data_IF_974367309006
#
_entry.id   IF_974367309006
#
_cell.length_a   1.000
_cell.length_b   1.000
_cell.length_c   1.000
_cell.angle_alpha   90.00
_cell.angle_beta   90.00
_cell.angle_gamma   90.00
#
_symmetry.space_group_name_H-M   'P 1'
#
loop_
_entity.id
_entity.type
_entity.pdbx_description
1 polymer ?
#
# COMPACT_ATOMS: atom_id res chain seq x y z
N UNK A 1 1.05 -1.90 5.66
CA UNK A 1 1.71 -0.35 4.91
C UNK A 1 2.39 -0.86 3.49
N UNK A 2 1.64 -0.78 2.58
CA UNK A 2 2.25 -0.90 1.09
C UNK A 2 2.57 0.38 -0.13
N UNK A 3 3.16 0.20 -0.69
CA UNK A 3 3.33 1.36 -1.89
C UNK A 3 2.99 1.45 -3.29
N UNK A 4 2.54 1.69 -3.62
CA UNK A 4 2.30 1.08 -5.27
C UNK A 4 2.53 2.70 -6.32
N UNK A 5 3.14 2.28 -7.38
CA UNK A 5 3.04 3.63 -8.43
C UNK A 5 2.00 3.10 -9.62
N UNK A 6 1.72 4.32 -10.55
CA UNK A 6 0.50 4.61 -11.52
C UNK A 6 1.32 5.61 -12.35
N UNK A 7 0.86 4.75 -13.73
CA UNK A 7 0.71 5.99 -14.88
C UNK A 7 -0.07 6.40 -14.79
N UNK A 8 -1.73 6.35 -14.64
CA UNK A 8 -3.04 7.07 -15.30
C UNK A 8 -3.65 7.28 -13.96
N UNK A 9 -3.90 8.59 -13.58
CA UNK A 9 -4.93 9.21 -12.61
C UNK A 9 -6.18 8.42 -12.43
N UNK A 10 -7.20 8.97 -13.50
CA UNK A 10 -8.28 8.54 -13.77
C UNK A 10 -8.46 6.74 -13.33
N UNK A 11 -8.03 5.79 -13.59
CA UNK A 11 -7.59 4.54 -12.96
C UNK A 11 -8.00 4.69 -10.87
N UNK A 12 -7.23 5.40 -10.88
CA UNK A 12 -7.28 5.58 -9.09
C UNK A 12 -8.53 5.25 -8.99
N UNK A 13 -9.53 6.74 -9.10
CA UNK A 13 -10.70 6.69 -8.94
C UNK A 13 -11.72 6.04 -8.85
N UNK A 14 -11.75 5.84 -10.12
CA UNK A 14 -12.53 4.49 -10.34
C UNK A 14 -12.25 2.94 -9.76
N UNK A 15 -11.30 2.73 -9.37
CA UNK A 15 -10.89 1.57 -8.64
C UNK A 15 -11.19 1.50 -6.90
N UNK A 16 -11.09 2.91 -6.92
CA UNK A 16 -10.97 2.68 -5.48
C UNK A 16 -12.76 3.35 -4.79
N UNK A 17 -13.57 3.56 -5.75
CA UNK A 17 -14.49 4.05 -5.92
C UNK A 17 -16.12 3.13 -6.36
N UNK A 18 -15.79 2.42 -7.23
CA UNK A 18 -16.52 1.41 -8.09
C UNK A 18 -16.20 -0.12 -7.46
N UNK A 19 -17.25 -1.02 -7.40
CA UNK A 19 -16.96 -2.58 -7.89
C UNK A 19 -16.22 -3.26 -8.95
N UNK A 20 -15.23 -4.44 -8.48
CA UNK A 20 -14.94 -3.92 -10.27
C UNK A 20 -14.36 -6.39 -9.66
N UNK A 21 -14.60 -6.95 -10.94
CA UNK A 21 -14.34 -8.27 -10.43
C UNK A 21 -12.85 -8.38 -10.24
N UNK A 22 -12.07 -9.46 -8.93
CA UNK A 22 -11.21 -9.47 -8.56
C UNK A 22 -10.06 -9.59 -9.21
N UNK A 23 -10.61 -11.07 -10.61
CA UNK A 23 -9.81 -11.28 -11.67
C UNK A 23 -8.59 -10.71 -12.92
N UNK A 24 -10.59 -9.67 -13.13
CA UNK A 24 -10.11 -9.32 -14.24
C UNK A 24 -9.57 -7.60 -13.98
N UNK A 25 -10.06 -6.86 -12.79
CA UNK A 25 -10.06 -5.66 -12.58
C UNK A 25 -11.13 -4.71 -13.50
N UNK A 26 -11.83 -5.62 -14.04
CA UNK A 26 -12.87 -4.45 -14.85
C UNK A 26 -13.99 -4.39 -13.87
N UNK A 27 -14.94 -3.46 -14.13
CA UNK A 27 -16.02 -2.63 -13.46
C UNK A 27 -16.93 -3.25 -13.35
N UNK A 28 -17.93 -3.60 -12.45
CA UNK A 28 -19.04 -4.53 -12.50
C UNK A 28 -20.04 -3.44 -13.03
N UNK A 29 -21.31 -3.56 -13.97
CA UNK A 29 -22.17 -2.74 -14.74
C UNK A 29 -23.98 -2.91 -14.17
N UNK A 30 -24.09 -1.92 -13.63
CA UNK A 30 -25.82 -2.41 -13.90
C UNK A 30 -26.45 -2.52 -14.88
N UNK A 31 -27.89 -2.65 -14.70
CA UNK A 31 -28.75 -3.03 -15.89
C UNK A 31 -28.70 -1.69 -17.00
N UNK A 32 -28.45 -0.38 -16.87
CA UNK A 32 -28.32 0.10 -17.61
C UNK A 32 -27.01 0.92 -18.14
N UNK A 33 -25.69 -0.26 -17.84
CA UNK A 33 -24.47 -0.13 -18.13
C UNK A 33 -23.47 1.35 -17.40
N UNK A 34 -23.94 1.62 -16.30
CA UNK A 34 -23.19 2.06 -15.22
C UNK A 34 -22.70 1.57 -14.48
N UNK A 35 -21.20 1.73 -14.12
CA UNK A 35 -20.28 1.40 -12.84
C UNK A 35 -20.92 1.42 -11.56
N UNK A 36 -21.36 -0.09 -11.19
CA UNK A 36 -21.44 0.20 -9.81
C UNK A 36 -20.93 0.79 -8.58
N UNK A 37 -21.44 1.56 -7.41
CA UNK A 37 -20.41 2.61 -6.95
C UNK A 37 -20.52 1.51 -5.73
N UNK A 38 -19.22 1.41 -4.79
CA UNK A 38 -19.25 0.55 -3.63
C UNK A 38 -19.52 1.30 -2.40
N UNK A 39 -20.19 0.65 -1.46
CA UNK A 39 -21.13 0.83 -0.53
C UNK A 39 -20.52 1.33 0.90
N UNK A 40 -20.41 2.03 1.92
CA UNK A 40 -19.94 1.99 2.70
C UNK A 40 -18.66 2.59 2.87
N UNK A 41 -18.08 3.45 1.61
CA UNK A 41 -16.67 3.86 1.18
C UNK A 41 -16.68 5.50 2.11
N UNK A 42 -15.88 5.30 2.81
CA UNK A 42 -15.23 7.08 3.17
C UNK A 42 -14.57 8.12 2.27
N UNK A 43 -15.04 8.87 1.62
CA UNK A 43 -13.72 9.49 1.09
C UNK A 43 -13.37 11.28 0.92
N UNK A 44 -12.16 11.32 1.07
CA UNK A 44 -11.85 12.84 1.56
C UNK A 44 -10.48 13.40 0.68
N UNK A 45 -10.09 14.56 0.54
CA UNK A 45 -8.97 15.28 -0.78
C UNK A 45 -8.50 16.07 0.47
N UNK A 46 -7.00 16.53 0.07
CA UNK A 46 -6.11 17.22 0.36
C UNK A 46 -5.36 18.01 -0.32
N UNK A 47 -5.42 19.11 -0.66
CA UNK A 47 -4.94 20.22 -1.40
C UNK A 47 -5.82 20.05 -3.22
N UNK A 48 -6.52 19.45 -3.42
CA UNK A 48 -7.38 19.52 -4.76
C UNK A 48 -9.20 19.08 -4.19
N UNK A 49 -9.95 19.23 -5.05
CA UNK A 49 -11.29 18.40 -5.08
C UNK A 49 -11.52 16.80 -5.47
N UNK A 50 -12.15 15.94 -4.79
CA UNK A 50 -12.10 14.81 -5.07
C UNK A 50 -12.34 13.90 -6.15
N UNK A 51 -13.33 14.83 -6.74
CA UNK A 51 -14.23 14.35 -7.76
C UNK A 51 -12.88 15.04 -8.99
N UNK A 52 -12.33 15.99 -8.99
CA UNK A 52 -11.68 16.54 -10.29
C UNK A 52 -9.83 16.55 -9.60
N UNK A 53 -9.57 15.38 -8.86
CA UNK A 53 -8.58 15.28 -8.61
C UNK A 53 -7.82 14.54 -10.16
N UNK A 54 -8.12 13.90 -10.71
CA UNK A 54 -7.79 13.51 -12.37
C UNK A 54 -7.00 14.98 -13.10
N UNK A 55 -7.87 15.91 -12.78
CA UNK A 55 -7.93 16.96 -14.09
C UNK A 55 -7.11 18.46 -12.93
N UNK A 56 -7.01 18.03 -12.15
CA UNK A 56 -6.21 19.28 -11.23
C UNK A 56 -5.00 18.64 -10.91
N UNK A 57 -4.37 17.23 -10.60
CA UNK A 57 -3.30 16.84 -11.17
C UNK A 57 -2.63 16.92 -12.48
N UNK A 58 -3.22 17.31 -13.59
CA UNK A 58 -2.79 17.15 -15.13
C UNK A 58 -2.62 18.38 -14.91
N UNK A 59 -3.36 19.37 -14.45
CA UNK A 59 -3.05 21.14 -14.29
C UNK A 59 -1.95 21.30 -13.73
N UNK A 60 -1.56 20.64 -12.33
CA UNK A 60 -0.56 20.71 -11.48
C UNK A 60 0.87 20.38 -12.59
N UNK A 61 0.70 19.49 -12.98
CA UNK A 61 1.86 18.04 -13.74
C UNK A 61 2.57 19.43 -14.86
N UNK A 62 1.42 19.54 -15.54
CA UNK A 62 1.74 20.68 -16.94
C UNK A 62 1.77 22.23 -16.69
N UNK A 63 1.76 22.92 -15.31
CA UNK A 63 2.34 23.94 -14.77
C UNK A 63 3.85 23.75 -14.59
N UNK A 64 4.12 22.38 -14.03
CA UNK A 64 5.64 21.98 -13.45
C UNK A 64 6.09 21.18 -15.08
N UNK A 65 6.03 21.50 -16.22
CA UNK A 65 6.40 20.56 -17.29
C UNK A 65 6.98 19.20 -16.71
N UNK A 66 5.88 18.12 -16.22
CA UNK A 66 6.15 16.75 -15.51
C UNK A 66 5.56 16.05 -16.36
N UNK A 67 5.53 14.44 -16.42
CA UNK A 67 4.90 14.03 -16.73
C UNK A 67 4.18 14.02 -17.84
N UNK A 68 5.32 14.19 -19.12
CA UNK A 68 5.14 14.05 -20.45
C UNK A 68 4.52 12.94 -20.68
N UNK A 69 5.51 12.12 -20.52
CA UNK A 69 5.53 10.56 -20.93
C UNK A 69 4.30 9.64 -20.41
N UNK A 70 4.42 8.54 -21.54
CA UNK A 70 2.78 7.49 -21.52
C UNK A 70 3.40 6.45 -20.39
N UNK A 71 5.20 6.56 -19.91
CA UNK A 71 5.74 6.01 -18.67
C UNK A 71 5.81 6.24 -18.11
N UNK A 72 5.44 7.97 -17.53
CA UNK A 72 5.89 8.39 -16.15
C UNK A 72 4.68 8.18 -15.20
N UNK A 73 5.33 8.00 -14.07
CA UNK A 73 5.10 7.59 -12.57
C UNK A 73 4.15 9.01 -12.40
N UNK A 74 2.59 8.84 -12.61
CA UNK A 74 1.83 10.14 -12.41
C UNK A 74 1.08 10.35 -11.05
N UNK A 75 1.34 9.02 -10.29
CA UNK A 75 0.90 8.52 -8.54
C UNK A 75 1.05 7.78 -7.89
N UNK A 76 1.00 7.82 -6.76
CA UNK A 76 1.83 6.93 -5.71
C UNK A 76 0.27 6.79 -4.92
N UNK A 77 0.16 5.62 -4.74
CA UNK A 77 -0.69 4.89 -4.05
C UNK A 77 0.08 4.39 -2.23
N UNK A 78 -0.25 4.60 -1.07
CA UNK A 78 -0.37 4.19 -0.07
C UNK A 78 -1.43 3.51 0.79
N UNK A 79 -0.90 2.09 1.16
CA UNK A 79 -2.62 1.82 1.89
C UNK A 79 -1.64 1.07 3.03
N UNK A 80 -2.56 1.42 4.10
CA UNK A 80 -2.78 1.44 5.80
C UNK A 80 -4.06 0.53 5.96
N UNK A 81 -3.76 -0.56 6.52
CA UNK A 81 -4.47 -1.83 6.58
C UNK A 81 -4.40 -2.50 8.08
N UNK A 82 -5.35 -2.74 8.40
CA UNK A 82 -5.66 -3.16 9.78
C UNK A 82 -5.95 -4.54 10.09
N UNK A 83 -5.66 -5.22 11.17
CA UNK A 83 -6.39 -6.41 11.30
C UNK A 83 -7.68 -6.47 11.74
N UNK A 84 -8.57 -7.24 11.27
CA UNK A 84 -9.56 -7.41 11.51
C UNK A 84 -10.23 -7.93 12.65
N UNK A 85 -9.39 -8.06 13.87
CA UNK A 85 -9.84 -7.69 15.18
C UNK A 85 -9.01 -6.72 15.84
N UNK A 86 -8.93 -5.71 15.16
CA UNK A 86 -8.95 -4.39 15.92
C UNK A 86 -10.08 -3.73 15.90
N UNK A 87 -9.93 -3.06 17.01
CA UNK A 87 -11.53 -2.05 16.97
C UNK A 87 -11.08 -0.84 16.68
N UNK A 88 -11.27 -0.64 15.24
CA UNK A 88 -10.62 0.54 14.68
C UNK A 88 -12.31 1.04 13.91
N UNK A 89 -12.48 1.52 13.71
CA UNK A 89 -13.47 2.82 13.02
C UNK A 89 -13.32 2.93 11.36
N UNK A 90 -13.75 3.15 10.50
CA UNK A 90 -14.01 3.79 8.99
C UNK A 90 -13.41 5.47 9.63
N UNK A 91 -14.06 6.17 10.40
CA UNK A 91 -13.32 7.63 10.53
C UNK A 91 -12.04 7.67 11.63
N UNK A 92 -11.70 6.66 12.35
CA UNK A 92 -10.11 6.91 13.02
C UNK A 92 -9.56 6.29 12.34
N UNK A 93 -9.65 5.28 10.95
CA UNK A 93 -8.58 4.98 9.93
C UNK A 93 -8.68 6.30 9.03
N UNK A 94 -9.65 6.91 8.53
CA UNK A 94 -9.89 8.38 7.77
C UNK A 94 -8.40 9.06 8.37
N UNK A 95 -8.84 9.44 9.84
CA UNK A 95 -8.13 10.51 10.52
C UNK A 95 -6.69 10.30 10.34
N UNK A 96 -5.87 8.56 11.25
CA UNK A 96 -4.64 7.99 10.64
C UNK A 96 -4.10 8.51 9.18
N UNK A 97 -4.90 7.76 7.96
CA UNK A 97 -4.79 8.31 6.59
C UNK A 97 -4.64 9.75 6.36
N UNK A 98 -5.05 10.76 6.82
CA UNK A 98 -4.94 12.09 6.77
C UNK A 98 -3.78 12.61 7.68
N UNK A 99 -3.50 12.12 8.70
CA UNK A 99 -2.30 12.26 9.42
C UNK A 99 -0.97 11.43 8.82
N UNK A 100 -0.84 10.55 8.43
CA UNK A 100 0.39 9.82 7.26
C UNK A 100 0.22 11.23 6.10
N UNK A 101 -0.26 11.08 5.68
CA UNK A 101 -0.53 12.03 3.86
C UNK A 101 -0.16 13.47 4.49
N UNK A 102 -0.34 14.47 5.76
CA UNK A 102 0.26 15.05 6.21
C UNK A 102 1.50 15.15 6.32
N UNK A 103 1.92 14.19 6.72
CA UNK A 103 3.15 14.27 7.06
C UNK A 103 4.30 13.60 5.96
N UNK A 104 3.67 12.71 5.22
CA UNK A 104 4.71 11.92 4.36
C UNK A 104 4.17 12.76 3.17
N UNK A 105 3.29 12.81 2.47
CA UNK A 105 3.03 13.59 0.89
C UNK A 105 2.65 14.92 1.29
N UNK A 106 3.14 15.95 2.57
CA UNK A 106 2.97 17.42 2.51
C UNK A 106 2.95 18.13 1.11
N UNK A 107 2.18 18.35 0.77
CA UNK A 107 2.54 20.00 -0.46
C UNK A 107 2.11 18.92 -1.74
N UNK A 108 1.85 17.67 -1.41
CA UNK A 108 1.18 16.91 -2.64
C UNK A 108 -0.93 17.29 -2.92
N UNK A 109 -1.44 17.23 -4.00
CA UNK A 109 -2.71 16.86 -4.10
C UNK A 109 -3.10 15.13 -3.35
N UNK A 110 -4.08 15.08 -2.74
CA UNK A 110 -3.94 13.74 -2.45
C UNK A 110 -5.48 13.53 -2.11
N UNK A 111 -6.47 12.25 -2.70
CA UNK A 111 -7.37 11.39 -2.27
C UNK A 111 -7.25 10.41 -1.30
N UNK A 112 -8.41 9.92 -0.81
CA UNK A 112 -8.14 9.21 0.74
C UNK A 112 -9.27 8.12 0.39
N UNK A 113 -9.45 7.16 0.02
CA UNK A 113 -10.26 6.49 0.34
C UNK A 113 -10.53 5.65 1.28
N UNK A 114 -11.33 5.09 2.02
CA UNK A 114 -11.60 3.75 3.45
C UNK A 114 -12.81 2.84 2.93
N UNK A 115 -12.22 1.95 2.44
CA UNK A 115 -12.57 0.13 2.88
C UNK A 115 -12.92 -0.07 3.87
N UNK A 116 -14.07 -0.31 4.04
CA UNK A 116 -14.43 -0.68 5.61
C UNK A 116 -14.56 -2.15 5.39
N UNK A 117 -14.58 -3.19 4.28
CA UNK A 117 -14.64 -4.65 4.43
C UNK A 117 -13.39 -4.89 3.13
N UNK A 118 -12.27 -4.99 3.21
CA UNK A 118 -11.54 -5.83 3.02
C UNK A 118 -11.50 -6.35 1.10
N UNK A 119 -10.77 -6.60 0.51
CA UNK A 119 -10.96 -7.16 -0.61
C UNK A 119 -11.32 -8.76 -0.49
N UNK A 120 -11.71 -9.30 -0.74
CA UNK A 120 -12.33 -10.52 -0.72
C UNK A 120 -13.26 -11.31 0.49
N UNK A 121 -13.76 -10.40 1.47
CA UNK A 121 -14.39 -10.40 2.36
C UNK A 121 -13.51 -10.69 3.64
N UNK A 122 -12.27 -10.59 3.53
CA UNK A 122 -10.94 -10.47 4.47
C UNK A 122 -11.49 -9.90 5.78
N UNK A 123 -12.45 -8.41 5.88
CA UNK A 123 -12.82 -7.89 6.58
C UNK A 123 -11.47 -6.80 7.44
N UNK A 124 -11.14 -6.80 6.62
CA UNK A 124 -9.53 -6.03 6.71
C UNK A 124 -10.01 -4.35 6.56
N UNK A 125 -10.32 -3.40 7.19
CA UNK A 125 -10.61 -2.07 7.31
C UNK A 125 -9.43 -1.40 6.67
N UNK A 126 -8.89 -0.80 5.62
CA UNK A 126 -7.82 -0.08 4.84
C UNK A 126 -8.30 1.56 4.34
N UNK A 127 -7.46 1.78 4.42
CA UNK A 127 -7.17 3.32 3.90
C UNK A 127 -6.27 3.38 2.30
N UNK A 128 -6.96 3.77 1.45
CA UNK A 128 -6.18 4.38 -0.08
C UNK A 128 -5.95 5.70 0.01
N UNK A 129 -4.62 6.04 0.12
CA UNK A 129 -4.00 7.16 -0.13
C UNK A 129 -3.21 7.54 -1.30
N UNK A 130 -4.14 7.82 -2.20
CA UNK A 130 -3.39 8.24 -3.54
C UNK A 130 -2.72 9.71 -3.54
N UNK A 131 -1.70 9.73 -3.68
CA UNK A 131 -1.29 11.10 -4.16
C UNK A 131 -0.71 11.31 -5.32
N UNK A 132 -0.92 12.74 -5.87
CA UNK A 132 -0.54 12.96 -7.32
C UNK A 132 1.10 13.11 -7.31
N UNK A 133 2.16 12.86 -8.27
CA UNK A 133 3.64 12.76 -8.14
C UNK A 133 4.58 13.81 -7.69
N UNK A 134 3.37 14.75 -8.66
CA UNK A 134 4.17 16.09 -8.55
C UNK A 134 3.79 16.64 -7.62
N UNK A 135 4.51 17.97 -6.67
CA UNK A 135 4.10 18.04 -5.36
C UNK A 135 3.40 19.63 -5.85
N UNK A 136 2.33 20.10 -5.61
CA UNK A 136 1.71 21.17 -5.90
C UNK A 136 2.15 22.54 -5.03
N UNK A 137 2.61 22.08 -3.92
CA UNK A 137 2.63 23.06 -2.57
C UNK A 137 4.49 23.04 -2.00
N UNK A 138 5.12 24.01 -1.49
CA UNK A 138 6.09 23.95 -0.79
C UNK A 138 5.31 22.85 0.54
N UNK A 139 7.01 22.33 0.89
CA UNK A 139 6.81 21.18 2.04
C UNK A 139 8.01 21.49 3.32
N UNK A 140 7.51 21.18 4.28
CA UNK A 140 8.94 21.09 5.45
C UNK A 140 9.65 20.27 5.19
N UNK A 141 11.48 20.54 4.85
CA UNK A 141 12.27 19.79 5.01
C UNK A 141 11.74 18.36 6.61
N UNK A 142 12.34 17.23 5.73
CA UNK A 142 12.11 15.79 6.67
C UNK A 142 13.14 15.46 7.23
N UNK A 143 13.18 14.39 8.41
CA UNK A 143 14.43 13.70 8.49
C UNK A 143 15.17 12.50 7.01
N UNK A 144 14.28 12.26 6.76
CA UNK A 144 13.93 11.31 5.62
C UNK A 144 14.40 11.67 4.38
N UNK A 145 14.68 13.41 4.24
CA UNK A 145 14.80 13.82 2.88
C UNK A 145 16.08 14.20 2.95
N UNK A 146 16.74 13.62 1.51
CA UNK A 146 18.13 13.65 1.18
C UNK A 146 18.64 14.65 0.51
N UNK A 147 17.42 15.21 -0.60
CA UNK A 147 17.90 16.41 -1.43
C UNK A 147 16.86 17.23 -1.56
N UNK A 148 17.12 18.48 -1.63
CA UNK A 148 15.90 19.87 -1.80
C UNK A 148 15.15 19.53 -2.79
N UNK A 149 14.95 18.53 -3.69
CA UNK A 149 13.97 18.63 -4.69
C UNK A 149 13.32 17.31 -4.13
N UNK A 150 13.29 16.81 -2.92
CA UNK A 150 12.40 15.77 -2.26
C UNK A 150 11.25 16.59 -1.83
N UNK A 151 11.43 17.51 -1.43
CA UNK A 151 10.23 18.50 -0.83
C UNK A 151 10.11 19.78 -1.28
N UNK A 152 10.74 20.41 -2.09
CA UNK A 152 10.45 21.75 -3.60
C UNK A 152 8.98 21.09 -4.26
N UNK A 153 8.68 22.39 -4.34
CA UNK A 153 7.46 22.91 -4.76
C UNK A 153 7.71 22.04 -6.91
N UNK A 154 6.99 21.56 -7.19
CA UNK A 154 6.61 21.40 -8.85
C UNK A 154 8.11 20.34 -8.95
N UNK A 155 8.66 19.60 -7.49
CA UNK A 155 9.16 18.24 -8.14
C UNK A 155 8.63 17.17 -7.87
N UNK A 156 9.24 15.94 -8.59
CA UNK A 156 8.39 14.38 -8.35
C UNK A 156 8.66 14.08 -6.76
N UNK A 157 7.46 13.44 -6.37
CA UNK A 157 7.79 12.79 -5.06
C UNK A 157 8.62 11.44 -5.15
N UNK A 158 9.40 11.30 -3.92
CA UNK A 158 10.61 10.31 -4.19
C UNK A 158 10.06 9.37 -3.59
N UNK A 159 9.74 8.14 -3.48
CA UNK A 159 9.40 7.29 -2.51
C UNK A 159 11.06 6.63 -2.40
N UNK A 160 11.67 6.97 -1.62
CA UNK A 160 13.15 6.20 -0.81
C UNK A 160 12.93 5.47 0.22
N UNK A 161 14.09 4.26 0.76
CA UNK A 161 14.08 3.46 1.35
C UNK A 161 13.79 4.25 2.41
N UNK A 162 14.33 5.43 3.06
CA UNK A 162 14.40 6.25 4.43
C UNK A 162 12.91 6.67 4.40
N UNK A 163 12.05 7.63 3.54
CA UNK A 163 10.80 8.00 3.51
C UNK A 163 9.60 6.67 4.15
N UNK A 164 10.14 5.45 3.15
CA UNK A 164 9.40 4.22 3.32
C UNK A 164 9.76 3.84 4.82
N UNK A 165 10.84 3.56 5.25
CA UNK A 165 11.18 3.04 7.04
C UNK A 165 10.73 4.04 7.97
N UNK A 166 10.79 5.37 7.67
CA UNK A 166 10.07 6.28 8.81
C UNK A 166 8.71 6.11 8.42
N UNK A 167 7.50 5.77 7.03
CA UNK A 167 6.33 5.84 6.98
C UNK A 167 5.94 3.96 8.48
N UNK A 168 6.67 3.01 7.79
CA UNK A 168 6.48 2.40 8.97
C UNK A 168 6.51 2.01 10.09
N UNK A 169 8.02 2.78 10.46
CA UNK A 169 8.13 2.98 12.25
C UNK A 169 6.52 4.02 12.73
N UNK A 170 6.02 4.79 11.64
CA UNK A 170 5.27 5.43 11.84
C UNK A 170 3.85 4.75 11.98
N UNK A 171 3.58 4.16 11.77
CA UNK A 171 2.35 3.55 11.32
C UNK A 171 2.31 2.73 12.58
N UNK A 172 3.54 1.58 12.79
CA UNK A 172 3.88 0.97 14.52
C UNK A 172 3.35 1.96 15.39
N UNK A 173 4.05 3.13 15.24
CA UNK A 173 4.31 3.78 16.76
C UNK A 173 2.73 4.12 16.71
N UNK A 174 1.84 4.93 16.12
CA UNK A 174 0.63 4.92 15.95
C UNK A 174 -0.52 3.91 16.08
N UNK A 175 -0.12 2.57 16.26
CA UNK A 175 -0.68 1.16 16.24
C UNK A 175 -0.57 1.15 17.44
N UNK A 176 0.35 1.33 18.11
CA UNK A 176 0.95 1.12 19.42
C UNK A 176 0.45 1.94 20.47
N UNK A 177 0.28 3.53 19.79
CA UNK A 177 -0.10 4.08 20.91
C UNK A 177 -2.04 4.31 21.29
N UNK A 178 -2.59 3.53 19.91
CA UNK A 178 -3.92 2.93 19.92
C UNK A 178 -4.52 1.96 20.43
N UNK A 179 -3.09 1.26 20.93
CA UNK A 179 -3.86 -0.40 21.30
C UNK A 179 -4.41 -1.73 20.28
N UNK A 180 -3.74 -1.22 18.81
CA UNK A 180 -4.24 -1.88 17.97
C UNK A 180 -3.09 -2.99 17.74
N UNK A 181 -3.36 -4.43 17.72
CA UNK A 181 -2.68 -5.56 17.11
C UNK A 181 -0.67 -4.82 16.67
N UNK A 182 -0.15 -5.51 17.16
CA UNK A 182 1.19 -5.09 16.66
C UNK A 182 2.07 -5.89 15.43
N UNK A 183 1.85 -5.51 14.11
CA UNK A 183 2.92 -5.97 13.01
C UNK A 183 4.09 -5.80 12.96
N UNK A 184 5.22 -6.23 13.08
CA UNK A 184 6.60 -6.08 12.49
C UNK A 184 6.52 -5.43 11.07
N UNK A 185 6.91 -4.67 10.94
CA UNK A 185 7.05 -4.10 9.13
C UNK A 185 8.63 -4.25 8.67
N UNK A 186 8.89 -3.91 9.53
CA UNK A 186 10.53 -4.30 9.55
C UNK A 186 11.10 -6.00 9.34
N UNK A 187 10.27 -6.72 9.95
CA UNK A 187 10.27 -8.15 9.89
C UNK A 187 10.03 -8.78 7.87
N UNK A 188 11.52 -9.21 7.48
CA UNK A 188 11.67 -9.79 5.82
C UNK A 188 10.59 -10.89 6.01
N UNK A 189 9.31 -10.88 5.90
CA UNK A 189 8.59 -12.12 4.83
C UNK A 189 9.38 -12.54 4.16
N UNK A 190 10.04 -13.52 4.35
CA UNK A 190 10.73 -14.20 3.48
C UNK A 190 9.97 -14.54 2.19
N UNK A 191 9.81 -13.62 1.06
CA UNK A 191 8.93 -13.45 0.13
C UNK A 191 8.62 -15.39 -0.44
N UNK A 192 8.25 -16.22 0.09
CA UNK A 192 7.80 -17.17 -0.82
C UNK A 192 7.64 -17.04 -2.01
N UNK A 193 7.88 -17.32 -3.06
CA UNK A 193 7.56 -16.73 -4.72
C UNK A 193 6.20 -17.52 -4.55
N UNK A 194 5.22 -16.57 -4.00
CA UNK A 194 4.09 -16.84 -4.20
C UNK A 194 3.21 -17.14 -5.69
N UNK A 195 4.19 -17.18 -6.99
CA UNK A 195 3.95 -17.24 -8.21
C UNK A 195 4.18 -18.77 -8.03
N UNK A 196 5.77 -19.17 -7.51
CA UNK A 196 6.07 -20.82 -7.76
C UNK A 196 5.04 -21.74 -6.83
N UNK A 197 4.39 -21.08 -5.69
CA UNK A 197 3.54 -22.02 -4.88
C UNK A 197 2.12 -21.56 -5.68
N UNK A 198 1.31 -20.64 -5.92
CA UNK A 198 0.40 -20.95 -6.80
C UNK A 198 0.32 -21.39 -7.45
N UNK A 199 1.46 -21.67 -8.87
CA UNK A 199 1.20 -22.39 -9.49
C UNK A 199 1.54 -24.09 -9.20
N UNK A 200 1.87 -24.28 -8.49
CA UNK A 200 2.47 -25.27 -7.79
C UNK A 200 0.98 -26.01 -7.40
N UNK A 201 -0.10 -25.29 -6.09
CA UNK A 201 -0.61 -25.90 -5.99
C UNK A 201 -1.97 -25.83 -6.82
N UNK A 202 -1.57 -25.20 -8.08
CA UNK A 202 -3.33 -25.33 -9.13
C UNK A 202 -2.44 -26.63 -10.16
N UNK A 203 -1.63 -27.20 -9.93
CA UNK A 203 -1.05 -28.77 -10.53
C UNK A 203 -1.34 -29.70 -9.53
N UNK A 204 -0.84 -29.51 -7.93
CA UNK A 204 -1.08 -30.77 -7.22
C UNK A 204 -1.19 -29.87 -6.00
N UNK A 205 -2.72 -30.16 -5.20
CA UNK A 205 -2.87 -29.78 -3.77
C UNK A 205 -2.07 -29.69 -2.61
N UNK A 206 -1.14 -30.83 -2.82
CA UNK A 206 -0.08 -30.96 -2.05
C UNK A 206 1.88 -30.98 -2.30
N UNK A 207 1.50 -29.64 -3.62
CA UNK A 207 2.74 -29.30 -3.77
C UNK A 207 3.18 -28.74 -2.56
N UNK A 208 4.55 -28.83 -2.49
CA UNK A 208 5.36 -28.14 -1.38
C UNK A 208 6.72 -27.39 -2.24
N UNK A 209 6.89 -26.16 -1.77
CA UNK A 209 8.18 -25.33 -2.22
C UNK A 209 9.31 -26.27 -1.61
N UNK A 210 10.83 -26.14 -2.43
CA UNK A 210 11.53 -27.28 -1.61
C UNK A 210 12.06 -26.39 -0.37
N UNK A 211 12.23 -25.13 -0.48
CA UNK A 211 11.98 -24.13 1.03
C UNK A 211 11.24 -24.79 2.17
N UNK A 212 9.96 -25.36 1.80
CA UNK A 212 8.59 -25.56 2.65
C UNK A 212 9.40 -26.84 2.87
N UNK A 213 10.12 -27.68 2.64
CA UNK A 213 10.61 -28.94 2.29
C UNK A 213 11.71 -28.88 3.65
N UNK A 214 12.83 -27.90 2.88
CA UNK A 214 13.62 -27.74 3.82
C UNK A 214 13.08 -27.46 5.41
N UNK A 215 12.05 -26.64 5.40
CA UNK A 215 12.08 -26.41 6.68
C UNK A 215 11.43 -27.10 7.55
N UNK A 216 10.59 -27.86 7.20
CA UNK A 216 10.51 -29.34 7.57
C UNK A 216 11.47 -30.14 8.39
N UNK A 217 12.34 -30.47 7.52
CA UNK A 217 13.28 -30.85 7.91
C UNK A 217 14.28 -30.26 8.99
N UNK A 218 14.30 -29.37 8.85
CA UNK A 218 15.02 -28.35 10.09
C UNK A 218 14.29 -28.32 11.17
N UNK A 219 12.93 -27.91 10.84
CA UNK A 219 12.13 -27.58 12.24
C UNK A 219 12.12 -29.00 13.35
N UNK A 220 12.25 -30.18 12.17
CA UNK A 220 12.16 -31.81 12.91
C UNK A 220 13.58 -32.02 14.15
N UNK A 221 15.05 -31.65 12.91
CA UNK A 221 16.23 -31.65 13.50
C UNK A 221 16.00 -30.48 15.00
N UNK A 222 15.94 -29.55 14.90
CA UNK A 222 15.93 -28.59 15.90
C UNK A 222 16.09 -29.20 17.40
N UNK A 223 14.93 -29.45 17.90
CA UNK A 223 15.10 -30.56 19.28
C UNK A 223 16.53 -31.05 19.59
N UNK A 224 16.86 -31.69 18.47
CA UNK A 224 18.17 -32.76 18.42
C UNK A 224 19.16 -32.12 18.68
N UNK A 225 19.39 -30.68 18.01
CA UNK A 225 20.48 -29.91 17.76
C UNK A 225 21.09 -29.18 19.17
N UNK A 226 22.32 -29.50 19.69
CA UNK A 226 23.07 -28.40 20.32
C UNK A 226 23.90 -27.88 19.92
N UNK A 227 24.14 -27.68 19.00
CA UNK A 227 25.34 -26.55 18.00
C UNK A 227 24.60 -26.07 16.92
N UNK A 228 24.96 -25.25 15.61
CA UNK A 228 24.65 -25.09 14.35
C UNK A 228 25.52 -25.96 13.70
N UNK A 229 26.97 -26.65 14.54
CA UNK A 229 27.23 -27.56 13.75
C UNK A 229 26.73 -29.07 13.80
N UNK A 230 26.21 -29.23 14.96
CA UNK A 230 25.54 -30.06 14.74
C UNK A 230 24.42 -30.41 14.44
N UNK A 231 23.34 -29.37 13.92
CA UNK A 231 22.51 -29.38 13.23
C UNK A 231 22.52 -29.79 11.59
N UNK A 232 23.92 -29.25 11.04
CA UNK A 232 24.43 -29.63 9.93
C UNK A 232 24.54 -31.19 9.81
N UNK A 233 25.09 -31.76 10.64
CA UNK A 233 25.52 -32.91 10.71
C UNK A 233 23.99 -33.76 10.91
N UNK A 234 23.43 -33.36 11.41
CA UNK A 234 21.38 -34.23 11.76
C UNK A 234 21.08 -34.21 10.20
N UNK A 235 21.23 -32.91 9.34
CA UNK A 235 21.11 -32.28 7.90
C UNK A 235 21.36 -33.02 6.72
N UNK A 236 22.71 -33.65 6.87
CA UNK A 236 23.54 -34.18 6.07
C UNK A 236 22.80 -35.63 6.05
#
# INVERSE_FOLDING_TARGET
HIANKSKIYSGAEQYLCFEHDAKTGKPFLDDQGRMIARKGILKDAINCDFDSFAAECMETNNLYHKNKGTADIKSHDYILSFDPKDDITAMETMELAKKYAGKFLEGHQVIIVIHPDGHNGSGNIHAHIVANSVRKYPALKQKWHEKVREYKQGCKHKCTNAMLRSGKQWVMDECRNRGLNQVDLFRSKVREDYWVQKRGLEKDPDFMTDKDKLRIYVDAALPFATSMEHLAEILH
#
